data_IF_668852281658
#
_entry.id   IF_668852281658
#
_cell.length_a   1.000
_cell.length_b   1.000
_cell.length_c   1.000
_cell.angle_alpha   90.00
_cell.angle_beta   90.00
_cell.angle_gamma   90.00
#
_symmetry.space_group_name_H-M   'P 1'
#
loop_
_entity.id
_entity.type
_entity.pdbx_description
1 polymer ?
#
# COMPACT_ATOMS: atom_id res chain seq x y z
N UNK A 1 -38.63 1.61 0.63
CA UNK A 1 -37.65 0.72 0.35
C UNK A 1 -37.62 -0.32 1.57
N UNK A 2 -37.58 -1.75 1.19
CA UNK A 2 -37.83 -2.96 2.53
C UNK A 2 -37.03 -2.80 3.43
N UNK A 3 -37.40 -3.52 4.76
CA UNK A 3 -36.00 -3.10 5.75
C UNK A 3 -34.80 -3.51 5.37
N UNK A 4 -34.74 -4.97 4.49
CA UNK A 4 -33.61 -5.82 4.04
C UNK A 4 -32.69 -5.28 3.04
N UNK A 5 -33.61 -3.96 2.22
CA UNK A 5 -32.94 -3.51 1.09
C UNK A 5 -32.38 -2.21 1.34
N UNK A 6 -32.32 -1.56 2.66
CA UNK A 6 -31.39 -0.26 3.54
C UNK A 6 -30.23 -0.27 3.27
N UNK A 7 -29.57 0.55 2.81
CA UNK A 7 -28.27 0.46 2.62
C UNK A 7 -27.80 0.34 3.75
N UNK A 8 -26.84 -0.91 4.77
CA UNK A 8 -25.60 -0.81 5.61
C UNK A 8 -25.74 0.53 6.15
N UNK A 9 -26.14 0.95 7.46
CA UNK A 9 -25.47 2.31 8.24
C UNK A 9 -24.53 1.56 9.03
N UNK A 10 -22.97 1.94 9.46
CA UNK A 10 -21.92 1.22 9.95
C UNK A 10 -22.23 1.67 11.63
N UNK A 11 -23.22 2.66 11.82
CA UNK A 11 -23.63 3.36 13.30
C UNK A 11 -25.01 2.21 13.74
N UNK A 12 -25.30 1.21 12.85
CA UNK A 12 -26.44 0.46 13.69
C UNK A 12 -26.67 0.21 14.85
N UNK A 13 -27.53 0.40 15.72
CA UNK A 13 -27.40 -0.34 17.80
C UNK A 13 -27.35 -1.73 17.21
N UNK A 14 -27.57 -2.56 16.55
CA UNK A 14 -27.49 -4.07 16.58
C UNK A 14 -26.21 -4.06 15.98
N UNK A 15 -25.37 -3.41 14.86
CA UNK A 15 -23.87 -3.65 14.88
C UNK A 15 -23.20 -3.93 16.28
N UNK A 16 -23.60 -2.90 17.11
CA UNK A 16 -22.76 -2.03 18.25
C UNK A 16 -22.76 -3.55 19.05
N UNK A 17 -24.13 -4.17 19.50
CA UNK A 17 -24.26 -5.17 20.10
C UNK A 17 -23.21 -6.30 19.37
N UNK A 18 -22.90 -6.60 18.80
CA UNK A 18 -21.92 -7.65 18.15
C UNK A 18 -20.77 -7.72 17.89
N UNK A 19 -20.11 -6.35 17.89
CA UNK A 19 -18.92 -6.04 18.37
C UNK A 19 -18.63 -5.72 19.37
N UNK A 20 -18.98 -4.70 20.16
CA UNK A 20 -18.62 -4.68 21.68
C UNK A 20 -17.94 -5.78 22.12
N UNK A 21 -18.42 -6.80 22.68
CA UNK A 21 -17.98 -8.01 23.13
C UNK A 21 -16.68 -8.55 22.47
N UNK A 22 -16.32 -8.06 21.60
CA UNK A 22 -15.58 -8.31 20.61
C UNK A 22 -13.50 -7.87 21.29
N UNK A 23 -13.87 -6.79 22.03
CA UNK A 23 -12.67 -5.96 22.46
C UNK A 23 -13.31 -5.66 24.24
N UNK A 24 -11.57 -5.77 24.99
CA UNK A 24 -11.80 -5.61 26.50
C UNK A 24 -12.54 -4.07 26.82
N UNK A 25 -13.20 -4.01 27.89
CA UNK A 25 -13.88 -2.63 27.81
C UNK A 25 -12.71 -1.63 28.14
N UNK A 26 -11.31 -1.46 28.40
CA UNK A 26 -10.23 -0.84 28.06
C UNK A 26 -10.11 -0.65 26.93
N UNK A 27 -10.21 -1.44 26.23
CA UNK A 27 -9.22 -0.80 24.66
C UNK A 27 -10.66 0.48 23.99
N UNK A 28 -11.89 -0.38 24.29
CA UNK A 28 -13.18 0.80 24.16
C UNK A 28 -13.08 2.23 25.01
N UNK A 29 -12.08 2.30 25.69
CA UNK A 29 -11.72 3.66 26.68
C UNK A 29 -10.59 4.20 25.33
N UNK A 30 -9.94 3.59 24.71
CA UNK A 30 -8.91 4.05 23.96
C UNK A 30 -9.47 4.31 22.62
N UNK A 31 -10.29 2.76 22.18
CA UNK A 31 -10.76 2.97 20.87
C UNK A 31 -12.17 3.44 20.50
N UNK A 32 -12.70 4.61 19.63
CA UNK A 32 -13.82 4.78 19.16
C UNK A 32 -14.93 4.03 18.42
N UNK A 33 -15.92 3.60 18.95
CA UNK A 33 -16.91 2.74 17.61
C UNK A 33 -16.91 3.15 16.08
N UNK A 34 -16.43 4.70 16.28
CA UNK A 34 -17.24 5.16 14.82
C UNK A 34 -15.57 4.91 14.11
N UNK A 35 -13.96 4.60 14.53
CA UNK A 35 -13.14 4.55 14.00
C UNK A 35 -13.09 3.17 13.97
N UNK A 36 -13.75 2.20 14.91
CA UNK A 36 -13.47 0.53 14.63
C UNK A 36 -14.76 0.01 13.39
N UNK A 37 -15.72 0.72 13.76
CA UNK A 37 -16.68 0.52 12.56
C UNK A 37 -16.18 1.10 11.13
N UNK A 38 -15.59 1.59 10.69
CA UNK A 38 -15.02 2.30 9.63
C UNK A 38 -13.73 1.26 9.23
N UNK A 39 -13.13 1.29 10.29
CA UNK A 39 -12.01 -0.11 9.70
C UNK A 39 -12.25 -1.07 9.29
N UNK A 40 -13.63 -1.48 9.79
CA UNK A 40 -13.58 -3.23 9.92
C UNK A 40 -14.92 -3.33 8.38
N UNK A 41 -15.58 -2.02 7.85
CA UNK A 41 -16.86 -1.78 6.82
C UNK A 41 -15.91 -1.47 5.13
N UNK A 42 -14.60 -1.17 5.52
CA UNK A 42 -13.48 -0.56 4.28
C UNK A 42 -13.28 -1.81 3.98
N UNK A 43 -12.98 -2.24 2.35
CA UNK A 43 -12.05 -2.57 1.98
C UNK A 43 -10.81 -2.12 0.86
N UNK A 44 -9.46 -3.02 0.38
CA UNK A 44 -8.69 -1.91 -0.25
C UNK A 44 -9.30 -1.08 -0.99
N UNK A 45 -10.47 -1.74 -2.15
CA UNK A 45 -10.97 -0.61 -3.41
C UNK A 45 -11.55 0.10 -2.84
N UNK A 46 -11.24 0.50 -1.58
CA UNK A 46 -12.41 1.91 -1.15
C UNK A 46 -11.21 2.17 -0.82
N UNK A 47 -9.74 2.42 -0.56
CA UNK A 47 -9.66 3.19 -0.09
C UNK A 47 -7.85 3.80 -1.18
N UNK A 48 -7.51 2.30 -1.98
CA UNK A 48 -6.70 2.54 -2.73
C UNK A 48 -7.13 2.31 -4.45
N UNK A 49 -6.76 3.61 -5.27
CA UNK A 49 -6.64 3.19 -6.64
C UNK A 49 -5.72 2.95 -7.35
N UNK A 50 -5.24 1.44 -7.99
CA UNK A 50 -3.87 1.42 -8.75
C UNK A 50 -3.87 1.91 -10.00
N UNK A 51 -3.64 3.09 -10.08
CA UNK A 51 -3.55 4.10 -11.24
C UNK A 51 -2.34 3.43 -12.23
N UNK A 52 -1.18 2.97 -11.71
CA UNK A 52 -0.40 2.69 -12.01
C UNK A 52 -0.51 1.44 -13.01
N UNK A 53 -1.14 0.21 -12.28
CA UNK A 53 -1.40 -0.63 -13.07
C UNK A 53 -2.45 -0.62 -14.21
N UNK A 54 -2.81 0.14 -14.01
CA UNK A 54 -4.20 0.52 -15.21
C UNK A 54 -3.80 1.36 -15.93
N UNK A 55 -2.91 2.07 -16.09
CA UNK A 55 -2.39 3.01 -16.94
C UNK A 55 -1.09 2.19 -17.95
N UNK A 56 -0.13 1.37 -16.57
CA UNK A 56 0.32 0.53 -18.11
C UNK A 56 -0.46 -0.48 -18.59
N UNK A 57 -1.31 -1.32 -18.38
CA UNK A 57 -2.33 -1.98 -18.83
C UNK A 57 -2.97 -1.44 -20.09
N UNK A 58 -3.57 -0.32 -19.76
CA UNK A 58 -4.29 0.53 -20.49
C UNK A 58 -3.43 0.86 -22.07
N UNK A 59 -2.04 1.63 -21.66
CA UNK A 59 -1.32 1.45 -22.53
C UNK A 59 -0.82 0.25 -23.75
N UNK A 60 -0.56 -0.80 -22.99
CA UNK A 60 -0.19 -2.01 -23.21
C UNK A 60 -1.71 -2.27 -24.35
N UNK A 61 -2.68 -2.19 -24.14
CA UNK A 61 -3.86 -2.32 -24.80
C UNK A 61 -3.93 -1.38 -26.01
N UNK A 62 -3.86 -0.32 -25.71
CA UNK A 62 -3.62 0.83 -26.78
C UNK A 62 -2.81 0.94 -27.90
N UNK A 63 -1.39 0.41 -27.51
CA UNK A 63 -0.43 -0.18 -28.46
C UNK A 63 -1.33 -1.30 -29.57
N UNK A 64 -1.62 -2.57 -28.91
CA UNK A 64 -2.05 -3.91 -29.63
C UNK A 64 -3.18 -3.15 -30.42
N UNK A 65 -4.48 -2.20 -30.14
CA UNK A 65 -5.49 -1.36 -31.09
C UNK A 65 -4.13 -0.82 -32.15
N UNK A 66 -3.38 0.20 -31.75
CA UNK A 66 -2.82 0.54 -33.13
C UNK A 66 -2.26 -0.27 -33.97
N UNK A 67 -1.33 -1.10 -33.12
CA UNK A 67 -0.61 -2.76 -34.53
C UNK A 67 -1.69 -3.15 -35.08
N UNK A 68 -3.06 -3.89 -34.51
CA UNK A 68 -4.00 -4.43 -35.62
C UNK A 68 -4.69 -3.08 -36.09
N UNK A 69 -4.78 -2.08 -36.21
CA UNK A 69 -5.52 -0.85 -37.30
C UNK A 69 -4.42 -0.90 -38.29
N UNK A 70 -3.29 -0.71 -37.72
CA UNK A 70 -2.41 -0.29 -39.07
C UNK A 70 -1.96 -1.49 -39.72
N UNK A 71 -2.20 -2.92 -39.52
CA UNK A 71 -2.33 -4.05 -40.74
C UNK A 71 -3.71 -4.41 -40.77
N UNK A 72 -5.09 -3.64 -40.15
CA UNK A 72 -6.27 -3.26 -41.23
C UNK A 72 -6.44 -2.52 -42.45
N UNK A 73 -5.38 -1.52 -41.71
CA UNK A 73 -4.62 -0.02 -42.98
C UNK A 73 -3.81 -0.50 -44.00
N UNK A 74 -3.25 -1.83 -44.07
CA UNK A 74 -2.21 -2.04 -44.89
C UNK A 74 -0.88 -0.63 -44.55
N UNK A 75 -0.92 0.00 -43.02
CA UNK A 75 -0.27 1.26 -43.02
C UNK A 75 1.16 1.10 -42.07
N UNK A 76 1.80 1.71 -42.10
CA UNK A 76 3.38 1.09 -41.13
C UNK A 76 4.68 0.42 -41.66
N UNK A 77 5.97 0.41 -41.41
CA UNK A 77 7.09 -0.45 -41.87
C UNK A 77 6.57 -1.86 -41.05
N UNK A 78 6.22 -2.26 -40.19
CA UNK A 78 5.89 -3.11 -39.78
C UNK A 78 4.71 -4.13 -40.19
N UNK A 79 3.28 -3.93 -40.44
CA UNK A 79 2.21 -3.99 -41.30
C UNK A 79 2.64 -4.40 -42.73
N UNK A 80 3.40 -3.96 -43.39
CA UNK A 80 3.64 -4.09 -44.84
C UNK A 80 4.64 -5.34 -44.75
N UNK A 81 6.10 -5.01 -43.86
CA UNK A 81 6.76 -6.28 -43.88
C UNK A 81 6.17 -7.47 -43.26
N UNK A 82 5.01 -7.49 -42.60
CA UNK A 82 4.66 -9.10 -42.35
C UNK A 82 3.63 -9.07 -43.59
N UNK A 83 2.59 -8.17 -43.95
CA UNK A 83 1.80 -8.73 -45.18
C UNK A 83 2.94 -9.41 -46.43
N UNK A 84 4.24 -8.66 -46.44
CA UNK A 84 5.04 -8.91 -47.38
C UNK A 84 5.53 -10.83 -47.18
N UNK A 85 5.82 -10.49 -46.18
CA UNK A 85 6.43 -11.99 -45.69
C UNK A 85 4.96 -12.74 -45.27
N UNK A 86 4.01 -13.12 -45.43
CA UNK A 86 2.97 -13.70 -45.82
C UNK A 86 2.66 -13.84 -47.09
N UNK A 87 2.81 -13.10 -48.30
CA UNK A 87 2.52 -13.23 -49.49
C UNK A 87 3.71 -13.69 -49.80
N UNK A 88 4.89 -13.69 -49.56
CA UNK A 88 6.24 -14.59 -50.11
C UNK A 88 6.03 -16.16 -49.53
N UNK A 89 5.87 -15.92 -48.44
CA UNK A 89 5.16 -17.35 -48.03
C UNK A 89 4.66 -18.82 -48.40
N UNK A 90 3.12 -17.73 -48.88
CA UNK A 90 1.97 -18.38 -49.88
C UNK A 90 2.63 -18.67 -51.49
N UNK A 91 3.15 -17.85 -52.10
CA UNK A 91 4.10 -17.90 -53.41
C UNK A 91 4.76 -19.33 -53.32
N UNK A 92 6.12 -19.47 -52.26
CA UNK A 92 6.84 -20.30 -52.13
C UNK A 92 5.71 -21.50 -51.52
N UNK A 93 4.93 -21.41 -51.74
CA UNK A 93 4.11 -23.21 -51.39
C UNK A 93 3.51 -23.07 -52.77
N UNK A 94 3.78 -22.77 -53.71
CA UNK A 94 2.84 -22.89 -54.95
C UNK A 94 1.60 -22.10 -55.37
N UNK A 95 1.24 -21.38 -54.58
CA UNK A 95 -0.19 -20.89 -54.06
C UNK A 95 -0.29 -19.84 -55.64
N UNK A 96 -1.49 -19.95 -55.96
CA UNK A 96 -2.20 -19.18 -57.15
C UNK A 96 -2.04 -17.79 -57.03
N UNK A 97 -2.25 -16.88 -57.12
CA UNK A 97 -2.34 -15.52 -57.35
C UNK A 97 -3.54 -15.29 -56.65
N UNK A 98 -4.21 -15.88 -57.01
CA UNK A 98 -5.61 -15.57 -55.64
C UNK A 98 -5.09 -15.76 -54.40
N UNK A 99 -4.41 -17.33 -54.21
CA UNK A 99 -3.79 -17.56 -52.78
C UNK A 99 -3.23 -16.78 -51.81
N UNK A 100 -1.56 -15.85 -52.80
CA UNK A 100 -1.25 -14.79 -52.50
C UNK A 100 -2.11 -13.95 -51.97
N UNK A 101 -3.28 -13.28 -52.21
CA UNK A 101 -4.03 -12.12 -52.49
C UNK A 101 -4.65 -12.40 -51.13
N UNK A 102 -5.07 -13.44 -50.88
CA UNK A 102 -6.12 -14.19 -49.77
C UNK A 102 -5.13 -13.95 -48.61
N UNK A 103 -3.98 -14.24 -48.60
CA UNK A 103 -3.14 -14.76 -47.56
C UNK A 103 -2.43 -13.88 -46.78
N UNK A 104 -2.78 -11.68 -47.57
CA UNK A 104 -2.80 -10.56 -46.80
C UNK A 104 -4.48 -10.02 -46.25
N UNK A 105 -5.04 -10.62 -46.77
CA UNK A 105 -6.30 -9.70 -46.36
C UNK A 105 -6.51 -9.88 -44.80
N UNK A 106 -6.83 -9.23 -43.79
CA UNK A 106 -7.28 -8.59 -42.82
C UNK A 106 -8.42 -10.01 -42.51
N UNK A 107 -8.07 -10.96 -41.94
CA UNK A 107 -9.09 -12.07 -41.30
C UNK A 107 -10.10 -11.56 -40.35
N UNK A 108 -10.98 -12.42 -41.13
CA UNK A 108 -12.09 -12.11 -39.61
C UNK A 108 -11.76 -12.26 -37.96
N UNK A 109 -10.83 -12.95 -37.75
CA UNK A 109 -10.56 -13.75 -36.48
C UNK A 109 -9.49 -12.03 -36.07
N UNK A 110 -8.33 -11.72 -36.72
CA UNK A 110 -8.15 -10.35 -36.57
C UNK A 110 -8.92 -9.31 -36.00
N UNK A 111 -9.93 -9.20 -37.16
CA UNK A 111 -11.51 -7.70 -36.96
C UNK A 111 -11.39 -8.05 -34.97
N UNK A 112 -12.10 -9.55 -34.96
CA UNK A 112 -12.60 -9.76 -34.02
C UNK A 112 -12.11 -9.46 -32.83
N UNK A 113 -10.73 -9.75 -32.58
CA UNK A 113 -9.82 -9.35 -32.04
C UNK A 113 -9.39 -7.57 -31.66
N UNK A 114 -9.58 -7.37 -32.66
CA UNK A 114 -9.82 -5.58 -33.01
C UNK A 114 -10.71 -5.65 -32.33
N UNK A 115 -11.52 -5.79 -32.54
CA UNK A 115 -12.75 -4.98 -31.79
C UNK A 115 -12.81 -5.80 -30.32
N UNK A 116 -12.29 -6.81 -29.50
CA UNK A 116 -12.13 -7.00 -28.01
C UNK A 116 -11.21 -6.53 -27.49
N UNK A 117 -9.79 -5.93 -27.99
CA UNK A 117 -9.07 -5.59 -27.36
C UNK A 117 -9.04 -3.95 -27.61
N UNK A 118 -10.30 -3.47 -28.60
CA UNK A 118 -10.56 -1.97 -28.15
C UNK A 118 -11.36 -2.06 -27.33
N UNK A 119 -12.79 -2.95 -26.94
CA UNK A 119 -13.23 -2.66 -25.77
C UNK A 119 -12.92 -2.89 -23.90
N UNK A 120 -12.14 -3.88 -24.27
CA UNK A 120 -11.15 -3.87 -22.98
C UNK A 120 -10.79 -2.74 -22.71
N UNK A 121 -10.38 -1.96 -23.44
CA UNK A 121 -8.83 -0.61 -23.80
C UNK A 121 -9.98 0.63 -23.04
N UNK A 122 -11.48 0.53 -23.33
CA UNK A 122 -12.02 1.56 -23.36
C UNK A 122 -13.06 1.31 -21.81
N UNK A 123 -13.35 -0.09 -21.59
CA UNK A 123 -13.97 -0.73 -20.30
C UNK A 123 -12.57 -0.20 -19.07
N UNK A 124 -11.44 -1.07 -19.58
CA UNK A 124 -10.43 -0.80 -18.42
C UNK A 124 -10.14 1.12 -17.96
N UNK A 125 -10.25 1.68 -19.17
CA UNK A 125 -10.44 3.36 -19.15
C UNK A 125 -11.31 3.89 -18.36
N UNK A 126 -12.74 3.35 -18.24
CA UNK A 126 -13.90 3.75 -18.15
C UNK A 126 -13.75 2.89 -16.22
N UNK A 127 -13.70 1.72 -15.95
CA UNK A 127 -12.78 1.38 -14.69
C UNK A 127 -12.27 2.12 -13.83
N UNK A 128 -10.81 2.12 -14.45
CA UNK A 128 -9.97 3.33 -13.40
C UNK A 128 -10.92 4.54 -13.31
N UNK A 129 -11.63 5.42 -14.13
CA UNK A 129 -12.54 6.42 -13.73
C UNK A 129 -12.99 6.54 -12.44
N UNK A 130 -14.29 4.92 -12.77
CA UNK A 130 -14.61 4.88 -12.03
C UNK A 130 -14.32 4.65 -10.23
N UNK A 131 -13.21 3.95 -10.57
CA UNK A 131 -12.79 3.56 -9.00
C UNK A 131 -11.90 4.75 -8.53
N UNK A 132 -11.19 5.45 -9.18
CA UNK A 132 -10.69 6.88 -8.74
C UNK A 132 -12.13 7.69 -8.02
N UNK A 133 -12.80 7.47 -8.48
CA UNK A 133 -14.37 8.55 -8.25
C UNK A 133 -14.79 8.13 -6.85
N UNK A 134 -14.60 6.91 -6.86
CA UNK A 134 -15.47 5.89 -5.41
C UNK A 134 -14.17 6.34 -4.40
N UNK A 135 -13.19 5.66 -4.67
CA UNK A 135 -12.01 6.29 -3.58
C UNK A 135 -12.10 7.50 -2.86
N UNK A 136 -12.34 8.86 -4.34
CA UNK A 136 -12.48 10.21 -3.77
C UNK A 136 -13.84 10.68 -2.88
N UNK A 137 -14.49 9.65 -3.39
CA UNK A 137 -15.98 9.40 -2.56
C UNK A 137 -15.61 9.11 -1.18
N UNK A 138 -15.23 7.80 -0.68
CA UNK A 138 -14.86 7.51 0.44
C UNK A 138 -13.72 8.13 1.18
N UNK A 139 -12.77 8.83 0.59
CA UNK A 139 -12.44 9.97 0.69
C UNK A 139 -12.70 11.15 1.52
N UNK A 140 -13.54 11.65 1.16
CA UNK A 140 -14.39 12.51 1.27
C UNK A 140 -15.30 11.85 2.52
N UNK A 141 -15.83 10.91 2.49
CA UNK A 141 -16.40 10.41 3.59
C UNK A 141 -15.46 10.41 5.24
N UNK A 142 -14.64 10.17 5.27
CA UNK A 142 -13.45 10.01 6.13
C UNK A 142 -13.01 11.59 6.61
N UNK A 143 -12.93 12.47 5.39
CA UNK A 143 -12.83 13.61 6.41
C UNK A 143 -13.64 14.40 6.72
N UNK A 144 -15.08 14.29 6.30
CA UNK A 144 -16.26 14.64 7.46
C UNK A 144 -16.65 14.14 8.94
N UNK A 145 -15.83 12.86 8.99
CA UNK A 145 -16.08 12.20 10.31
C UNK A 145 -14.78 11.96 10.58
N UNK A 146 -13.52 12.59 10.86
CA UNK A 146 -12.92 12.46 11.23
C UNK A 146 -12.27 12.92 12.43
N UNK A 147 -13.28 14.33 13.06
CA UNK A 147 -13.16 13.93 14.05
C UNK A 147 -13.43 13.23 14.86
N UNK A 148 -14.59 12.48 14.95
CA UNK A 148 -15.70 11.43 15.82
C UNK A 148 -14.63 9.93 15.61
N UNK A 149 -13.80 10.11 15.14
CA UNK A 149 -12.77 8.98 14.98
C UNK A 149 -11.79 8.63 16.49
N UNK A 150 -11.40 9.98 17.12
CA UNK A 150 -10.51 10.29 18.36
C UNK A 150 -11.39 11.06 19.56
N UNK A 151 -12.30 11.56 18.72
CA UNK A 151 -13.02 12.72 20.08
C UNK A 151 -13.00 12.50 21.09
N UNK A 152 -13.41 11.38 21.40
CA UNK A 152 -14.22 10.71 22.86
C UNK A 152 -12.83 11.07 24.05
N UNK A 153 -11.66 11.35 23.34
CA UNK A 153 -10.58 10.58 24.17
C UNK A 153 -9.37 11.71 25.08
N UNK A 154 -10.40 12.95 24.60
CA UNK A 154 -9.49 14.08 25.19
C UNK A 154 -8.90 14.59 26.49
N UNK A 155 -8.17 13.34 26.83
CA UNK A 155 -7.28 13.73 27.75
C UNK A 155 -6.05 13.68 27.31
N UNK A 156 -5.14 14.40 27.30
CA UNK A 156 -3.58 14.14 26.91
C UNK A 156 -2.73 12.91 26.96
N UNK A 157 -2.81 11.93 27.90
CA UNK A 157 -2.60 10.93 28.41
C UNK A 157 -3.46 9.77 27.17
N UNK A 158 -4.48 10.30 26.67
CA UNK A 158 -5.08 8.67 25.57
C UNK A 158 -4.57 8.47 24.35
N UNK A 159 -3.86 9.51 24.08
CA UNK A 159 -3.85 9.41 22.20
C UNK A 159 -2.86 8.50 21.79
N UNK A 160 -1.73 8.36 23.18
CA UNK A 160 -0.96 7.62 23.66
C UNK A 160 -1.20 6.17 23.24
N UNK A 161 -1.94 5.31 24.56
CA UNK A 161 -2.83 4.79 24.47
C UNK A 161 -3.66 3.99 23.41
N UNK A 162 -4.51 4.93 22.62
CA UNK A 162 -5.21 5.07 21.50
C UNK A 162 -4.56 4.41 20.34
N UNK A 163 -3.35 5.00 19.75
CA UNK A 163 -2.70 4.60 19.14
C UNK A 163 -2.27 2.98 18.99
N UNK A 164 -1.58 2.94 19.83
CA UNK A 164 -1.34 1.51 20.58
C UNK A 164 -2.17 0.85 20.54
N UNK A 165 -3.49 0.60 21.13
CA UNK A 165 -4.31 0.13 21.23
C UNK A 165 -5.27 -0.50 19.80
N UNK A 166 -5.19 0.38 18.97
CA UNK A 166 -5.71 0.21 17.75
C UNK A 166 -4.51 -0.15 16.40
N UNK A 167 -3.55 -0.49 16.85
CA UNK A 167 -2.43 -1.11 16.14
C UNK A 167 -2.75 -2.68 16.53
N UNK A 168 -2.69 -2.75 18.18
CA UNK A 168 -3.16 -4.28 18.50
C UNK A 168 -4.17 -4.83 18.29
N UNK A 169 -4.99 -3.98 18.62
CA UNK A 169 -6.75 -4.89 18.74
C UNK A 169 -7.22 -4.82 17.26
N UNK A 170 -6.80 -3.97 16.03
CA UNK A 170 -7.18 -3.79 14.73
C UNK A 170 -6.17 -4.29 13.77
N UNK A 171 -5.60 -3.50 13.95
CA UNK A 171 -4.34 -3.12 12.63
C UNK A 171 -3.76 -4.58 12.21
N UNK A 172 -3.22 -4.73 13.71
CA UNK A 172 -2.35 -6.38 13.77
C UNK A 172 -3.20 -7.56 13.56
N UNK A 173 -4.26 -7.48 14.23
CA UNK A 173 -4.88 -9.13 14.17
C UNK A 173 -5.62 -9.14 12.39
N UNK A 174 -6.17 -8.38 11.42
CA UNK A 174 -6.18 -8.00 10.42
C UNK A 174 -5.24 -8.18 9.67
N UNK A 175 -4.15 -7.71 9.74
CA UNK A 175 -2.94 -7.97 8.97
C UNK A 175 -2.48 -9.19 8.59
N UNK A 176 -2.66 -9.57 9.68
CA UNK A 176 -1.91 -11.39 9.57
C UNK A 176 -2.92 -12.25 8.59
N UNK A 177 -4.43 -11.75 8.43
CA UNK A 177 -5.00 -12.77 7.66
C UNK A 177 -4.82 -12.62 6.04
N UNK A 178 -4.99 -11.91 5.61
CA UNK A 178 -4.09 -11.78 4.09
C UNK A 178 -3.58 -10.75 3.52
N UNK A 179 -2.70 -11.00 2.38
CA UNK A 179 -1.72 -9.91 1.56
C UNK A 179 -3.15 -9.04 1.64
N UNK A 180 -4.37 -9.30 0.76
CA UNK A 180 -4.87 -8.17 0.94
C UNK A 180 -5.16 -7.00 1.78
N UNK A 181 -5.41 -7.81 3.02
CA UNK A 181 -5.55 -7.48 4.21
C UNK A 181 -5.00 -6.07 4.84
N UNK A 182 -3.19 -6.87 4.74
CA UNK A 182 -2.18 -6.17 4.97
C UNK A 182 -1.79 -4.93 4.36
N UNK A 183 -2.15 -5.16 3.04
CA UNK A 183 -2.45 -3.75 1.96
C UNK A 183 -3.43 -3.02 2.66
N UNK A 184 -4.36 -3.42 2.91
CA UNK A 184 -6.16 -2.46 3.14
C UNK A 184 -5.06 -1.68 4.79
N UNK A 185 -4.31 -2.26 5.84
CA UNK A 185 -4.47 -1.84 6.84
C UNK A 185 -2.95 -0.94 6.62
N UNK A 186 -1.81 -0.88 6.14
CA UNK A 186 -1.29 0.28 5.49
C UNK A 186 -1.63 0.92 4.19
N UNK A 187 -2.91 0.94 3.82
CA UNK A 187 -3.01 2.22 3.08
C UNK A 187 -4.50 2.62 4.23
N UNK A 188 -5.14 2.00 5.34
CA UNK A 188 -6.11 2.90 6.29
C UNK A 188 -5.38 4.17 7.03
N UNK A 189 -3.94 3.59 7.33
CA UNK A 189 -3.30 4.23 8.15
C UNK A 189 -2.44 5.29 7.30
N UNK A 190 -2.54 5.27 6.17
CA UNK A 190 -1.93 6.13 5.19
C UNK A 190 -3.31 7.36 4.93
N UNK A 191 -4.33 6.85 4.84
CA UNK A 191 -5.53 7.80 4.81
C UNK A 191 -5.48 8.56 6.24
N UNK A 192 -5.49 8.05 7.44
CA UNK A 192 -5.75 8.59 8.79
C UNK A 192 -5.02 9.57 8.84
N UNK A 193 -3.23 9.60 8.39
CA UNK A 193 -2.15 10.76 8.29
C UNK A 193 -2.66 11.87 7.52
N UNK A 194 -2.90 11.22 6.24
CA UNK A 194 -3.51 12.30 5.10
C UNK A 194 -4.76 13.38 5.31
N UNK A 195 -5.32 12.54 5.91
CA UNK A 195 -6.57 13.24 6.70
C UNK A 195 -6.42 14.28 7.43
N UNK A 196 -5.35 14.23 8.13
CA UNK A 196 -4.45 14.72 9.53
C UNK A 196 -5.91 13.98 10.77
N UNK A 197 -6.27 13.13 10.98
CA UNK A 197 -7.16 12.82 11.71
C UNK A 197 -6.44 13.20 13.62
N UNK A 198 -7.24 14.27 14.29
CA UNK A 198 -7.04 14.96 14.98
C UNK A 198 -6.80 13.70 16.27
N UNK A 199 -5.61 13.73 17.08
CA UNK A 199 -5.46 12.31 18.00
C UNK A 199 -4.25 10.87 17.63
N UNK A 200 -4.83 11.20 16.26
CA UNK A 200 -3.58 9.78 15.55
C UNK A 200 -2.06 10.32 15.57
N UNK A 201 -1.73 10.15 16.13
CA UNK A 201 0.23 10.02 16.22
C UNK A 201 0.79 9.29 15.11
N UNK A 202 1.11 9.39 14.33
CA UNK A 202 1.93 8.58 13.37
C UNK A 202 3.31 8.15 13.40
N UNK A 203 3.75 8.88 13.79
CA UNK A 203 5.10 8.48 14.42
C UNK A 203 5.21 7.45 15.70
N UNK A 204 4.26 7.79 16.61
CA UNK A 204 3.84 7.03 17.14
C UNK A 204 3.80 5.50 17.20
N UNK A 205 2.86 4.97 16.07
CA UNK A 205 1.92 4.09 15.19
C UNK A 205 3.43 3.76 14.95
N UNK A 206 4.26 4.21 14.19
CA UNK A 206 5.32 3.71 13.05
C UNK A 206 6.34 2.84 13.65
N UNK A 207 6.64 3.46 15.10
CA UNK A 207 7.54 3.05 16.11
C UNK A 207 7.11 1.98 16.85
N UNK A 208 5.68 1.86 17.36
CA UNK A 208 4.94 1.14 17.80
C UNK A 208 4.85 -0.55 16.79
N UNK A 209 4.57 -0.18 15.40
CA UNK A 209 4.94 -1.03 14.59
C UNK A 209 5.80 -2.01 14.46
N UNK A 210 7.16 -1.19 14.41
CA UNK A 210 8.56 -1.67 14.57
C UNK A 210 8.70 -2.62 15.30
N UNK A 211 8.15 -1.77 16.29
CA UNK A 211 8.46 -3.28 18.04
C UNK A 211 7.41 -4.68 17.78
N UNK A 212 6.30 -4.53 17.12
CA UNK A 212 5.19 -5.23 17.40
C UNK A 212 5.77 -6.53 16.36
N UNK A 213 6.52 -6.03 15.01
CA UNK A 213 7.26 -6.55 14.05
C UNK A 213 8.55 -7.36 14.07
N UNK A 214 9.59 -6.50 15.28
CA UNK A 214 10.27 -7.68 15.68
C UNK A 214 10.07 -8.32 17.11
N UNK A 215 9.19 -8.02 17.41
CA UNK A 215 8.47 -9.33 18.59
C UNK A 215 8.08 -10.39 17.54
N UNK A 216 6.97 -9.96 16.55
CA UNK A 216 6.39 -10.88 15.77
C UNK A 216 7.17 -12.21 14.92
N UNK A 217 8.52 -11.62 14.60
CA UNK A 217 9.25 -12.34 14.14
C UNK A 217 9.94 -13.76 14.13
N UNK A 218 9.41 -13.71 16.24
CA UNK A 218 9.96 -14.87 16.90
C UNK A 218 8.59 -15.86 16.74
N UNK A 219 7.72 -15.47 16.56
CA UNK A 219 6.06 -16.26 16.74
C UNK A 219 5.51 -16.44 16.00
N UNK A 220 5.43 -15.80 14.44
CA UNK A 220 4.90 -15.97 13.17
C UNK A 220 4.67 -17.03 12.42
N UNK A 221 3.96 -17.00 11.48
CA UNK A 221 4.00 -18.35 10.45
C UNK A 221 4.42 -17.85 9.24
N UNK A 222 4.76 -19.10 8.08
CA UNK A 222 5.44 -18.46 7.27
C UNK A 222 4.43 -17.23 6.11
N UNK A 223 3.09 -17.80 6.37
CA UNK A 223 2.31 -16.94 5.23
C UNK A 223 1.72 -15.41 6.37
N UNK A 224 1.89 -15.59 7.59
CA UNK A 224 1.57 -14.19 8.64
C UNK A 224 3.28 -13.75 7.99
N UNK A 225 4.15 -13.97 8.48
CA UNK A 225 5.85 -13.33 7.62
C UNK A 225 5.30 -12.16 6.39
N UNK A 226 4.66 -13.38 5.06
CA UNK A 226 4.55 -12.84 3.73
C UNK A 226 3.83 -11.70 4.32
N UNK A 227 2.31 -11.61 4.91
CA UNK A 227 1.44 -10.44 5.22
C UNK A 227 1.91 -9.15 5.84
N UNK A 228 2.69 -9.60 6.81
CA UNK A 228 3.47 -8.39 7.52
C UNK A 228 4.61 -8.02 7.06
N UNK A 229 5.37 -8.66 5.86
CA UNK A 229 6.12 -8.14 4.94
C UNK A 229 5.34 -7.14 3.48
N UNK A 230 4.06 -7.68 3.26
CA UNK A 230 3.29 -6.71 2.60
C UNK A 230 2.74 -5.69 3.05
N UNK A 231 2.70 -5.43 4.45
CA UNK A 231 2.40 -4.11 5.29
C UNK A 231 3.39 -3.61 5.77
N UNK A 232 4.28 -4.05 5.58
CA UNK A 232 5.62 -3.28 5.72
C UNK A 232 6.17 -2.11 4.30
N UNK A 233 6.15 -3.61 3.10
CA UNK A 233 6.92 -2.93 1.99
C UNK A 233 5.72 -1.61 1.54
N UNK A 234 4.60 -1.42 1.82
CA UNK A 234 3.40 -0.36 1.47
C UNK A 234 4.04 0.74 2.59
N UNK A 235 3.78 0.66 4.07
CA UNK A 235 4.69 1.82 4.61
C UNK A 235 5.78 2.28 4.26
N UNK A 236 6.85 1.42 4.34
CA UNK A 236 7.96 2.09 3.75
C UNK A 236 8.11 2.60 2.68
N UNK A 237 7.17 2.80 1.62
CA UNK A 237 7.21 4.17 0.77
C UNK A 237 6.72 4.95 1.27
N UNK A 238 6.02 5.13 1.79
CA UNK A 238 5.97 6.44 2.86
C UNK A 238 7.03 7.26 3.38
N UNK A 239 7.33 6.31 4.60
CA UNK A 239 8.82 6.34 5.18
C UNK A 239 9.62 6.98 4.71
N UNK A 240 10.09 6.61 3.73
CA UNK A 240 11.64 6.11 2.94
C UNK A 240 11.54 8.05 1.87
N UNK A 241 10.06 7.98 1.46
CA UNK A 241 9.95 9.76 0.93
C UNK A 241 9.89 10.42 2.11
N UNK A 242 9.55 10.57 2.88
CA UNK A 242 10.26 11.43 4.18
C UNK A 242 11.58 11.08 4.40
N UNK A 243 12.19 9.90 4.45
CA UNK A 243 13.50 9.88 4.83
C UNK A 243 14.47 11.00 3.67
N UNK A 244 14.29 10.78 2.33
CA UNK A 244 14.83 11.41 1.05
C UNK A 244 14.38 12.72 0.60
N UNK A 245 13.39 12.71 0.75
CA UNK A 245 12.63 14.33 0.50
C UNK A 245 12.53 15.30 1.50
N UNK A 246 13.01 16.27 2.11
CA UNK A 246 13.01 17.33 3.13
C UNK A 246 12.09 17.93 3.29
N UNK A 247 11.75 18.38 1.94
CA UNK A 247 10.64 19.24 1.25
C UNK A 247 8.79 18.44 1.39
N UNK A 248 9.24 17.50 1.47
CA UNK A 248 8.04 16.01 1.35
C UNK A 248 7.93 16.21 2.83
N UNK A 249 8.69 15.96 3.74
CA UNK A 249 8.84 15.44 5.17
C UNK A 249 8.35 17.00 5.48
N UNK A 250 8.53 18.13 5.62
CA UNK A 250 8.48 19.20 6.08
C UNK A 250 6.80 19.69 6.11
N UNK A 251 6.35 19.00 4.67
CA UNK A 251 5.03 19.29 4.08
C UNK A 251 3.23 18.21 4.89
N UNK A 252 4.64 17.51 4.72
CA UNK A 252 3.63 16.06 5.11
C UNK A 252 3.39 15.78 6.56
N UNK A 253 4.26 16.16 7.43
CA UNK A 253 4.52 15.73 8.84
C UNK A 253 4.77 17.69 9.53
N UNK A 254 5.50 18.17 9.24
CA UNK A 254 5.95 19.06 10.52
C UNK A 254 4.22 19.84 10.52
N UNK A 255 3.72 20.34 11.69
CA UNK A 255 2.91 20.70 11.88
C UNK A 255 1.30 20.22 11.81
N UNK A 256 1.39 18.70 11.66
CA UNK A 256 0.58 17.83 11.23
C UNK A 256 0.17 17.31 13.27
N UNK A 257 -0.79 16.26 13.49
CA UNK A 257 -1.17 15.80 14.57
C UNK A 257 -0.25 15.02 14.51
N UNK A 258 -0.27 14.25 13.28
CA UNK A 258 1.09 12.81 13.30
C UNK A 258 2.49 13.05 13.47
N UNK A 259 2.66 14.26 13.96
CA UNK A 259 4.07 14.40 14.15
C UNK A 259 4.72 14.70 15.58
N UNK A 260 4.45 14.17 16.34
CA UNK A 260 4.12 14.03 17.96
C UNK A 260 4.97 12.64 18.59
N UNK A 261 6.15 12.85 19.11
CA UNK A 261 6.53 11.49 19.67
C UNK A 261 6.90 11.90 20.99
N UNK A 262 5.91 11.06 21.70
CA UNK A 262 6.32 10.95 23.43
C UNK A 262 7.92 10.32 23.46
N UNK A 263 8.15 11.38 24.54
CA UNK A 263 9.34 11.31 24.79
C UNK A 263 9.59 10.05 26.17
N UNK A 264 9.99 9.19 26.02
CA UNK A 264 10.75 8.15 26.85
C UNK A 264 11.31 8.72 28.29
N UNK A 265 10.88 8.92 29.20
CA UNK A 265 11.99 9.13 30.31
C UNK A 265 12.86 8.26 30.91
N UNK A 266 13.79 8.80 30.08
CA UNK A 266 15.24 7.41 30.62
C UNK A 266 14.78 7.23 32.57
N UNK A 267 15.03 5.92 32.48
CA UNK A 267 13.92 5.23 33.89
C UNK A 267 14.23 5.67 35.28
N UNK A 268 15.41 7.02 35.51
CA UNK A 268 16.39 7.49 36.58
C UNK A 268 15.34 8.57 37.71
N UNK A 269 14.67 9.15 37.06
CA UNK A 269 13.72 10.26 37.53
C UNK A 269 12.14 9.54 38.43
N UNK A 270 12.25 9.40 39.67
CA UNK A 270 10.53 9.24 40.38
C UNK A 270 10.02 10.45 40.06
N UNK A 271 9.87 10.73 39.05
CA UNK A 271 8.13 12.08 39.56
C UNK A 271 7.25 11.41 38.38
N UNK A 272 6.20 11.36 38.89
CA UNK A 272 5.06 11.20 37.63
C UNK A 272 4.56 13.10 37.24
N UNK A 273 5.34 13.18 35.91
CA UNK A 273 4.92 14.41 35.18
C UNK A 273 5.36 14.10 33.99
N UNK A 274 4.16 15.32 33.67
CA UNK A 274 4.05 15.30 32.70
C UNK A 274 4.52 14.55 31.13
N UNK A 275 3.71 13.74 30.42
CA UNK A 275 4.29 13.40 28.99
C UNK A 275 4.26 14.05 28.05
N UNK A 276 5.30 14.88 27.94
CA UNK A 276 6.02 15.98 27.25
C UNK A 276 6.01 15.58 25.61
N UNK A 277 5.10 15.40 24.91
CA UNK A 277 4.84 15.24 23.34
C UNK A 277 5.52 16.17 22.61
N UNK A 278 6.80 16.03 21.85
CA UNK A 278 7.46 16.90 21.18
C UNK A 278 7.18 16.54 19.54
N UNK A 279 7.10 17.66 18.36
CA UNK A 279 6.91 17.30 17.29
C UNK A 279 8.39 17.04 16.74
N UNK A 280 8.34 16.03 16.31
CA UNK A 280 9.57 15.51 15.37
C UNK A 280 9.90 16.35 14.30
N UNK A 281 11.46 16.83 14.65
CA UNK A 281 12.16 17.81 13.34
C UNK A 281 12.83 16.56 12.82
N UNK A 282 13.01 16.84 11.58
CA UNK A 282 13.67 16.08 10.41
C UNK A 282 15.14 15.08 10.98
N UNK A 283 15.93 15.78 11.64
CA UNK A 283 16.91 15.34 12.24
C UNK A 283 16.79 14.35 13.44
N UNK A 284 15.96 14.18 13.99
CA UNK A 284 15.41 13.53 15.06
C UNK A 284 14.91 12.20 14.25
N UNK A 285 14.14 12.58 13.27
CA UNK A 285 13.46 11.80 11.90
C UNK A 285 14.45 10.83 11.65
N UNK A 286 15.44 11.01 11.02
CA UNK A 286 16.29 10.22 10.83
C UNK A 286 16.99 9.42 11.59
N UNK A 287 16.93 9.73 12.65
CA UNK A 287 17.55 8.79 13.89
C UNK A 287 17.03 7.85 14.38
N UNK A 288 15.62 8.39 14.28
CA UNK A 288 14.21 7.39 14.68
C UNK A 288 14.08 6.04 13.24
N UNK A 289 14.43 6.81 12.20
CA UNK A 289 14.73 5.66 10.73
C UNK A 289 15.55 4.78 10.73
N UNK A 290 16.65 4.84 11.19
CA UNK A 290 18.00 4.69 11.35
C UNK A 290 18.00 3.45 12.81
N UNK A 291 17.01 3.73 14.00
CA UNK A 291 16.80 3.28 15.05
C UNK A 291 16.15 1.83 14.75
N UNK A 292 14.92 2.18 13.50
CA UNK A 292 13.85 1.00 13.59
C UNK A 292 14.49 -0.03 12.78
N UNK A 293 15.42 0.34 11.36
CA UNK A 293 15.73 -0.28 10.72
C UNK A 293 17.44 -1.31 11.93
N UNK A 294 17.63 -0.65 12.61
CA UNK A 294 18.81 -1.12 13.28
C UNK A 294 18.11 -2.15 14.35
N UNK A 295 16.55 -1.90 14.66
CA UNK A 295 16.26 -2.97 15.67
C UNK A 295 15.32 -4.54 14.70
N UNK A 296 14.78 -3.84 13.64
CA UNK A 296 14.77 -4.66 12.62
C UNK A 296 15.80 -6.11 12.19
N UNK A 297 17.21 -5.41 12.04
CA UNK A 297 17.74 -6.07 11.19
C UNK A 297 18.57 -6.92 13.01
N UNK A 298 18.79 -6.18 13.85
CA UNK A 298 19.25 -7.02 14.96
C UNK A 298 18.32 -8.31 15.56
N UNK A 299 16.85 -8.18 15.13
CA UNK A 299 16.25 -9.10 15.41
C UNK A 299 15.87 -10.32 14.79
N UNK A 300 16.35 -9.85 13.09
CA UNK A 300 16.47 -10.53 12.13
C UNK A 300 17.26 -11.48 12.10
N UNK A 301 19.04 -10.99 11.93
CA UNK A 301 19.85 -11.49 12.90
C UNK A 301 20.08 -12.47 13.43
N UNK A 302 19.50 -12.48 14.50
CA UNK A 302 18.75 -13.42 15.86
C UNK A 302 17.79 -14.74 15.39
N UNK A 303 16.97 -14.05 14.36
CA UNK A 303 16.43 -15.22 14.05
C UNK A 303 16.92 -16.37 13.14
N UNK A 304 18.05 -15.59 12.43
CA UNK A 304 18.99 -15.99 11.15
C UNK A 304 20.04 -17.14 11.70
N UNK A 305 20.21 -16.73 13.22
CA UNK A 305 21.60 -17.66 14.17
C UNK A 305 20.78 -18.37 14.87
N UNK A 306 19.38 -18.61 14.75
CA UNK A 306 18.32 -19.50 15.68
C UNK A 306 18.32 -20.99 14.70
N UNK A 307 18.80 -22.18 15.82
CA UNK A 307 18.51 -23.23 14.92
C UNK A 307 17.14 -23.55 14.54
N UNK A 308 16.25 -22.67 15.38
CA UNK A 308 14.71 -22.69 14.78
C UNK A 308 14.20 -22.53 13.22
N UNK A 309 13.99 -23.78 12.27
CA UNK A 309 13.54 -23.14 11.02
C UNK A 309 12.33 -22.18 11.24
N UNK A 310 11.61 -22.40 11.69
CA UNK A 310 10.37 -21.27 11.94
C UNK A 310 10.85 -19.65 11.52
N UNK A 311 12.22 -19.09 12.75
CA UNK A 311 12.63 -17.81 12.97
C UNK A 311 13.48 -17.61 11.63
N UNK A 312 13.74 -18.51 11.12
CA UNK A 312 15.09 -18.42 9.96
C UNK A 312 14.13 -18.28 9.14
N UNK A 313 13.01 -19.06 8.42
CA UNK A 313 12.22 -18.83 7.52
C UNK A 313 11.17 -17.30 7.29
N UNK A 314 10.66 -17.33 8.48
CA UNK A 314 10.06 -16.00 8.51
C UNK A 314 11.05 -15.01 8.32
N UNK A 315 12.32 -14.93 9.19
CA UNK A 315 13.19 -13.65 8.87
C UNK A 315 13.78 -13.85 7.31
N UNK A 316 14.00 -14.40 6.95
CA UNK A 316 13.86 -14.44 4.86
C UNK A 316 12.69 -14.04 4.22
N UNK A 317 11.25 -14.26 4.57
CA UNK A 317 10.17 -13.83 4.00
C UNK A 317 10.18 -12.22 4.42
N UNK A 318 10.26 -12.07 5.42
CA UNK A 318 10.24 -9.90 5.79
C UNK A 318 11.48 -9.56 4.84
N UNK A 319 12.68 -10.35 5.40
CA UNK A 319 13.69 -9.56 4.31
C UNK A 319 13.74 -9.59 3.04
N UNK A 320 13.02 -10.54 2.60
CA UNK A 320 13.15 -10.57 1.41
C UNK A 320 12.34 -9.12 0.33
N UNK A 321 11.17 -9.09 0.71
CA UNK A 321 10.46 -8.41 1.06
C UNK A 321 10.78 -6.42 1.13
N UNK A 322 11.19 -6.35 1.89
CA UNK A 322 12.76 -5.25 2.53
C UNK A 322 13.55 -4.85 1.48
N UNK A 323 14.51 -5.17 1.48
CA UNK A 323 15.30 -5.73 0.49
C UNK A 323 15.37 -4.82 -1.13
N UNK A 324 14.34 -4.92 -2.04
CA UNK A 324 13.92 -4.98 -2.50
C UNK A 324 13.52 -3.11 -2.53
N UNK A 325 12.76 -2.94 -1.58
CA UNK A 325 12.72 -1.37 -1.30
C UNK A 325 14.13 -0.76 -1.32
N UNK A 326 15.32 -1.19 -0.93
CA UNK A 326 16.40 -0.48 -0.90
C UNK A 326 16.86 -0.09 -2.01
N UNK A 327 16.45 -1.39 -3.06
CA UNK A 327 17.27 -1.08 -4.35
C UNK A 327 15.78 -0.08 -5.42
N UNK A 328 14.45 -0.07 -5.48
CA UNK A 328 14.10 1.08 -5.96
C UNK A 328 14.15 2.48 -5.53
N UNK A 329 13.98 2.99 -4.26
CA UNK A 329 14.02 4.19 -3.86
C UNK A 329 15.54 3.94 -4.54
N UNK A 330 16.59 3.45 -4.84
CA UNK A 330 18.25 4.45 -5.01
C UNK A 330 18.03 4.77 -6.61
N UNK A 331 17.23 3.65 -6.85
CA UNK A 331 16.62 4.27 -8.76
C UNK A 331 16.07 5.01 -9.24
N UNK A 332 15.04 5.67 -8.50
CA UNK A 332 14.18 6.84 -8.30
C UNK A 332 15.48 8.11 -7.79
N UNK A 333 15.87 7.98 -7.15
CA UNK A 333 16.87 9.05 -6.44
C UNK A 333 18.22 9.36 -7.89
N UNK A 334 18.50 8.47 -8.55
CA UNK A 334 19.62 8.61 -9.55
C UNK A 334 18.54 9.54 -10.35
N UNK A 335 17.79 9.82 -10.77
CA UNK A 335 16.93 10.50 -11.85
C UNK A 335 16.17 12.08 -11.54
N UNK A 336 16.76 12.44 -10.05
CA UNK A 336 16.24 13.59 -9.34
C UNK A 336 16.99 14.16 -8.94
N UNK A 337 18.20 13.45 -8.45
CA UNK A 337 19.64 14.63 -7.84
C UNK A 337 21.02 14.37 -7.86
N UNK A 338 21.42 13.87 -9.02
CA UNK A 338 22.12 13.39 -9.65
C UNK A 338 23.89 13.17 -8.56
N UNK A 339 22.84 12.32 -7.79
CA UNK A 339 24.21 11.83 -6.74
C UNK A 339 23.88 10.29 -6.71
N UNK A 340 25.02 9.62 -6.68
CA UNK A 340 25.33 8.43 -7.01
C UNK A 340 24.65 7.73 -5.26
N UNK A 341 23.80 6.89 -5.78
CA UNK A 341 23.20 6.36 -3.98
C UNK A 341 24.28 5.40 -3.68
N UNK A 342 24.60 5.25 -2.49
CA UNK A 342 25.24 4.20 -1.74
C UNK A 342 25.33 2.98 -2.21
N UNK A 343 26.17 2.10 -3.15
CA UNK A 343 26.15 1.13 -3.35
C UNK A 343 27.28 -0.10 -2.70
N UNK A 344 27.81 0.76 -1.54
CA UNK A 344 28.87 0.43 -0.33
C UNK A 344 28.95 -0.48 0.43
N UNK A 345 27.57 0.50 1.36
CA UNK A 345 27.72 -0.15 2.88
C UNK A 345 26.92 -1.20 3.14
N UNK A 346 25.75 -1.51 2.82
CA UNK A 346 24.67 -2.58 2.96
C UNK A 346 25.00 -4.18 2.02
N UNK A 347 25.87 -3.99 1.27
CA UNK A 347 26.38 -5.11 0.70
C UNK A 347 28.06 -5.95 1.17
N UNK A 348 28.11 -5.44 3.05
CA UNK A 348 29.12 -5.22 3.91
C UNK A 348 28.30 -6.21 4.60
N UNK A 349 27.31 -6.88 5.21
CA UNK A 349 27.00 -8.08 6.23
C UNK A 349 27.19 -9.48 5.57
#
# INVERSE_FOLDING_TARGET
>A
MPPYFQRFHPDCTDMQKSYTPMLPEKAWEAISPALFESFYSHSLGDLHCPEERYTTEIARLKREVDRLTQVQQGSGEAALAAMATMAAAAAAAGGSRHDVQQAVVFTKSQEQELERVKRNAEALTLDMSRQKQHCETVRTQFELRQNDFLSPLSKDNVALFTTQTFLTYCVYPRCLLSPEDAMYCAHFVILLHSIETPGFQTMQYLDGLVDVVVGALYCITEDEAGNIGVMLAEMWKLISKWRYDEKVFTKEVVGKPGSYLTKENDKDDKNESEVESEAVSYANFIKLYNRWHASIGEAAIGCLKSSEYMHTRAALIVLNRIVLFALSCCSDCVNSSGAICLRSSLCRL
#
